data_IF_306580864872
#
_entry.id   IF_306580864872
#
_cell.length_a   1.000
_cell.length_b   1.000
_cell.length_c   1.000
_cell.angle_alpha   90.00
_cell.angle_beta   90.00
_cell.angle_gamma   90.00
#
_symmetry.space_group_name_H-M   'P 1'
#
loop_
_entity.id
_entity.type
_entity.pdbx_description
1 polymer ?
#
# COMPACT_ATOMS: atom_id res chain seq x y z
N UNK A 1 -6.04 -1.00 52.53
CA UNK A 1 -6.47 -0.18 51.21
C UNK A 1 -5.96 -0.43 50.26
N UNK A 2 -5.75 -1.17 49.30
CA UNK A 2 -4.78 -1.54 47.95
C UNK A 2 -5.47 -0.92 46.83
N UNK A 3 -4.82 0.18 45.68
CA UNK A 3 -5.00 1.54 44.99
C UNK A 3 -4.59 0.03 43.36
N UNK A 4 -5.78 -0.38 43.17
CA UNK A 4 -5.91 -1.09 42.06
C UNK A 4 -5.00 -0.62 40.39
N UNK A 5 -3.86 -0.63 40.65
CA UNK A 5 -3.31 0.42 39.27
C UNK A 5 -3.83 -0.73 38.05
N UNK A 6 -4.19 0.56 37.10
CA UNK A 6 -4.74 -0.44 35.76
C UNK A 6 -3.66 -1.18 35.09
N UNK A 7 -3.77 -1.94 34.08
CA UNK A 7 -2.82 -2.52 33.44
C UNK A 7 -2.52 -1.32 32.61
N UNK A 8 -1.36 -1.42 32.23
CA UNK A 8 -0.24 -0.68 31.10
C UNK A 8 -0.71 -1.48 29.86
N UNK A 9 -1.19 -0.55 29.16
CA UNK A 9 -1.71 -0.97 27.61
C UNK A 9 -2.57 -0.76 27.38
N UNK A 10 -3.83 0.10 27.79
CA UNK A 10 -4.89 0.82 27.18
C UNK A 10 -4.50 2.36 27.13
N UNK A 11 -3.47 2.98 25.77
CA UNK A 11 -3.72 4.28 25.05
C UNK A 11 -4.63 4.07 25.45
N UNK A 12 -5.12 5.49 25.14
CA UNK A 12 -6.98 6.27 25.18
C UNK A 12 -6.38 6.50 23.51
N UNK A 13 -7.61 5.53 23.11
CA UNK A 13 -7.77 5.54 21.85
C UNK A 13 -7.44 6.40 20.40
N UNK A 14 -6.75 7.18 20.15
CA UNK A 14 -7.13 7.57 18.83
C UNK A 14 -7.71 7.24 18.15
N UNK A 15 -8.98 8.15 18.62
CA UNK A 15 -10.14 7.94 17.59
C UNK A 15 -9.99 7.19 15.87
N UNK A 16 -9.72 5.92 15.96
CA UNK A 16 -8.83 5.26 14.63
C UNK A 16 -9.87 5.87 13.51
N UNK A 17 -11.34 5.95 13.78
CA UNK A 17 -12.44 5.90 13.08
C UNK A 17 -12.30 7.41 12.19
N UNK A 18 -12.11 8.15 13.46
CA UNK A 18 -11.33 9.55 12.50
C UNK A 18 -10.41 9.91 11.39
N UNK A 19 -8.95 9.00 11.73
CA UNK A 19 -8.24 8.82 11.37
C UNK A 19 -8.53 7.94 10.19
N UNK A 20 -9.63 6.68 9.83
CA UNK A 20 -10.25 6.38 8.57
C UNK A 20 -10.78 7.37 8.23
N UNK A 21 -11.73 8.41 8.56
CA UNK A 21 -12.70 9.08 8.05
C UNK A 21 -11.51 10.48 7.20
N UNK A 22 -10.52 10.76 7.81
CA UNK A 22 -9.79 11.60 7.45
C UNK A 22 -8.85 11.00 5.93
N UNK A 23 -8.90 9.87 5.88
CA UNK A 23 -7.81 9.03 4.82
C UNK A 23 -9.25 8.72 3.73
N UNK A 24 -9.98 8.57 4.09
CA UNK A 24 -11.25 7.78 2.97
C UNK A 24 -10.90 8.66 1.66
N UNK A 25 -10.92 9.77 1.80
CA UNK A 25 -10.86 10.27 -0.03
C UNK A 25 -9.49 9.50 -0.58
N UNK A 26 -8.54 9.98 0.24
CA UNK A 26 -6.90 9.11 -0.30
C UNK A 26 -7.19 7.73 -0.72
N UNK A 27 -7.63 6.50 0.31
CA UNK A 27 -8.22 5.19 0.52
C UNK A 27 -9.09 4.95 -1.14
N UNK A 28 -10.11 6.42 -0.79
CA UNK A 28 -11.12 5.93 -2.49
C UNK A 28 -10.04 6.17 -3.87
N UNK A 29 -9.67 7.21 -3.90
CA UNK A 29 -8.41 7.10 -5.69
C UNK A 29 -7.56 5.98 -4.87
N UNK A 30 -6.81 5.61 -4.06
CA UNK A 30 -5.91 4.65 -4.28
C UNK A 30 -6.82 3.30 -5.18
N UNK A 31 -8.15 2.56 -4.57
CA UNK A 31 -8.74 1.75 -4.92
C UNK A 31 -9.44 1.83 -6.24
N UNK A 32 -10.44 3.34 -6.55
CA UNK A 32 -10.58 2.94 -7.83
C UNK A 32 -9.42 3.30 -8.89
N UNK A 33 -8.01 3.45 -8.84
CA UNK A 33 -7.34 3.95 -10.09
C UNK A 33 -6.97 2.41 -10.05
N UNK A 34 -7.23 1.59 -9.33
CA UNK A 34 -6.74 0.08 -9.50
C UNK A 34 -7.58 -1.30 -9.74
N UNK A 35 -9.14 -0.74 -9.73
CA UNK A 35 -10.01 -1.26 -10.01
C UNK A 35 -10.83 -1.14 -10.57
N UNK A 36 -10.63 0.28 -11.32
CA UNK A 36 -11.24 0.75 -12.35
C UNK A 36 -12.99 1.05 -12.12
N UNK A 37 -13.42 0.55 -10.92
CA UNK A 37 -14.73 0.40 -10.13
C UNK A 37 -15.01 1.20 -9.14
N UNK A 38 -15.77 2.22 -9.13
CA UNK A 38 -16.24 3.06 -7.72
C UNK A 38 -16.90 2.33 -6.79
N UNK A 39 -17.33 1.26 -7.39
CA UNK A 39 -18.46 0.29 -6.43
C UNK A 39 -17.42 -0.88 -5.42
N UNK A 40 -16.79 -1.36 -6.57
CA UNK A 40 -15.74 -2.34 -5.90
C UNK A 40 -14.77 -1.34 -4.62
N UNK A 41 -14.55 -0.52 -5.08
CA UNK A 41 -13.11 0.31 -4.28
C UNK A 41 -14.57 0.82 -3.23
N UNK A 42 -15.08 1.31 -2.91
CA UNK A 42 -16.38 1.55 -2.01
C UNK A 42 -16.48 -0.22 -0.84
N UNK A 43 -16.77 -0.65 -1.50
CA UNK A 43 -16.61 -2.13 -0.76
C UNK A 43 -15.44 -3.04 -0.38
N UNK A 44 -14.23 -2.18 -0.74
CA UNK A 44 -12.73 -2.43 0.19
C UNK A 44 -12.91 -1.40 0.94
N UNK A 45 -13.37 -0.27 0.99
CA UNK A 45 -13.69 0.51 2.02
C UNK A 45 -14.02 0.26 3.25
N UNK A 46 -15.08 -0.69 3.19
CA UNK A 46 -15.90 -0.61 3.97
C UNK A 46 -15.54 -2.16 4.84
N UNK A 47 -14.72 -3.02 3.79
CA UNK A 47 -14.21 -4.16 4.72
C UNK A 47 -12.86 -3.69 5.40
N UNK A 48 -12.30 -2.90 5.23
CA UNK A 48 -10.98 -1.82 5.67
C UNK A 48 -11.67 -1.33 7.18
N UNK A 49 -12.72 -0.40 6.93
CA UNK A 49 -12.92 -0.08 8.44
C UNK A 49 -13.44 -1.11 9.09
N UNK A 50 -14.23 -2.40 8.97
CA UNK A 50 -14.91 -3.29 9.56
C UNK A 50 -13.64 -4.19 10.16
N UNK A 51 -12.20 -4.09 9.31
CA UNK A 51 -11.62 -4.78 9.89
C UNK A 51 -10.77 -4.13 11.03
N UNK A 52 -10.28 -3.15 10.92
CA UNK A 52 -9.60 -1.83 11.77
C UNK A 52 -10.46 -1.20 12.84
N UNK A 53 -12.01 -1.76 12.93
CA UNK A 53 -12.80 -1.77 14.31
C UNK A 53 -12.92 -3.08 14.83
N UNK A 54 -12.97 -4.46 14.29
CA UNK A 54 -12.69 -5.61 14.94
C UNK A 54 -11.05 -5.48 15.39
N UNK A 55 -10.29 -5.44 14.55
CA UNK A 55 -8.92 -5.59 15.07
C UNK A 55 -8.16 -5.05 16.54
N UNK A 56 -7.67 -4.91 17.19
CA UNK A 56 -7.33 -4.33 18.55
C UNK A 56 -6.01 -3.99 17.98
N UNK A 57 -5.61 -3.09 16.76
CA UNK A 57 -4.90 -2.50 16.57
C UNK A 57 -3.01 -2.52 17.03
N UNK A 58 -2.00 -1.98 16.30
CA UNK A 58 -0.74 -2.41 17.20
C UNK A 58 -1.24 -1.09 18.05
N UNK A 59 -0.38 -0.72 18.93
CA UNK A 59 -0.41 0.51 19.66
C UNK A 59 0.55 1.08 19.07
N UNK A 60 0.29 2.09 17.59
CA UNK A 60 1.23 2.38 16.91
C UNK A 60 1.02 4.08 17.44
N UNK A 61 1.70 4.82 16.89
CA UNK A 61 1.74 5.98 17.26
C UNK A 61 1.33 6.97 15.88
N UNK A 62 1.52 6.04 14.33
CA UNK A 62 1.78 6.37 13.14
C UNK A 62 0.34 5.28 12.40
N UNK A 63 -0.99 5.44 12.95
CA UNK A 63 -1.71 4.41 12.09
C UNK A 63 -2.19 4.68 10.64
N UNK A 64 -2.44 5.69 10.57
CA UNK A 64 -2.24 6.18 8.79
C UNK A 64 -1.30 5.18 7.77
N UNK A 65 0.25 4.69 8.52
CA UNK A 65 0.89 3.85 8.10
C UNK A 65 0.22 2.51 7.56
N UNK A 66 -0.28 2.00 9.47
CA UNK A 66 -1.16 0.74 9.45
C UNK A 66 -1.91 0.28 8.36
N UNK A 67 -2.98 1.58 7.72
CA UNK A 67 -4.22 1.84 7.48
C UNK A 67 -4.03 1.44 5.76
N UNK A 68 -3.01 1.92 5.27
CA UNK A 68 -2.62 2.04 4.13
C UNK A 68 -2.23 0.77 3.89
N UNK A 69 -1.04 -0.10 4.52
CA UNK A 69 -0.63 -1.60 4.38
C UNK A 69 -1.26 -2.39 4.73
N UNK A 70 -2.79 -2.23 5.39
CA UNK A 70 -4.22 -2.87 5.61
C UNK A 70 -4.75 -2.75 4.14
N UNK A 71 -5.18 -1.42 3.26
CA UNK A 71 -5.65 -1.67 2.27
C UNK A 71 -4.86 -2.39 1.57
N UNK A 72 -3.63 -1.80 1.24
CA UNK A 72 -2.54 -2.70 0.01
C UNK A 72 -2.99 -3.91 0.02
N UNK A 73 -3.00 -4.72 1.57
CA UNK A 73 -3.21 -6.14 1.71
C UNK A 73 -4.72 -6.70 0.79
N UNK A 74 -5.27 -5.94 1.20
CA UNK A 74 -6.78 -6.03 1.18
C UNK A 74 -7.05 -6.15 -0.50
N UNK A 75 -6.41 -5.07 -1.46
CA UNK A 75 -6.42 -4.76 -3.06
C UNK A 75 -5.57 -6.16 -3.25
N UNK A 76 -4.55 -6.58 -2.69
CA UNK A 76 -3.11 -7.68 -3.19
C UNK A 76 -4.52 -9.18 -3.08
N UNK A 77 -5.14 -9.20 -1.97
CA UNK A 77 -6.00 -10.68 -2.12
C UNK A 77 -7.13 -10.72 -2.86
N UNK A 78 -7.96 -8.67 -3.27
CA UNK A 78 -8.68 -9.15 -4.19
C UNK A 78 -8.21 -9.92 -5.83
N UNK A 79 -6.94 -9.33 -5.99
CA UNK A 79 -6.38 -9.88 -7.60
C UNK A 79 -6.42 -10.95 -6.96
N UNK A 80 -5.46 -11.83 -6.20
CA UNK A 80 -5.62 -13.03 -6.15
C UNK A 80 -6.60 -13.67 -6.44
N UNK A 81 -7.75 -13.56 -5.63
CA UNK A 81 -9.14 -14.20 -5.88
C UNK A 81 -9.59 -13.76 -7.43
N UNK A 82 -9.35 -12.61 -7.99
CA UNK A 82 -9.57 -12.44 -9.62
C UNK A 82 -8.99 -13.31 -10.40
N UNK A 83 -7.38 -13.15 -10.09
CA UNK A 83 -6.94 -14.52 -10.80
C UNK A 83 -7.08 -15.69 -10.74
N UNK A 84 -7.79 -16.48 -9.77
CA UNK A 84 -8.06 -17.73 -9.65
C UNK A 84 -9.34 -17.79 -10.51
N UNK A 85 -10.33 -16.87 -9.96
CA UNK A 85 -11.53 -17.08 -11.06
C UNK A 85 -11.25 -17.14 -12.22
N UNK A 86 -10.42 -16.15 -12.73
CA UNK A 86 -9.75 -15.70 -14.69
C UNK A 86 -9.22 -17.48 -15.09
N UNK A 87 -8.36 -17.77 -14.05
CA UNK A 87 -8.13 -19.30 -14.35
C UNK A 87 -8.97 -20.51 -14.46
N UNK A 88 -9.62 -20.08 -13.42
CA UNK A 88 -10.67 -21.23 -13.24
C UNK A 88 -11.59 -21.22 -14.43
N UNK A 89 -12.04 -19.46 -15.35
CA UNK A 89 -13.14 -19.26 -16.45
C UNK A 89 -12.08 -20.21 -17.57
N UNK A 90 -10.93 -19.64 -17.61
CA UNK A 90 -9.68 -20.04 -18.73
C UNK A 90 -9.58 -21.56 -18.90
N UNK A 91 -9.23 -22.74 -17.69
CA UNK A 91 -9.60 -23.88 -17.66
C UNK A 91 -10.61 -24.92 -18.76
N UNK A 92 -11.05 -23.81 -18.69
CA UNK A 92 -12.61 -24.58 -20.02
C UNK A 92 -12.56 -23.90 -21.57
N UNK A 93 -11.16 -22.86 -21.73
CA UNK A 93 -10.83 -22.50 -22.99
C UNK A 93 -9.07 -23.30 -23.37
N UNK A 94 -8.84 -23.51 -24.22
CA UNK A 94 -8.14 -24.34 -24.56
C UNK A 94 -6.97 -23.52 -25.10
N UNK A 95 -5.56 -23.65 -24.89
CA UNK A 95 -4.48 -23.94 -25.18
C UNK A 95 -4.11 -22.56 -26.36
N UNK A 96 -3.41 -21.46 -26.18
CA UNK A 96 -2.96 -20.84 -26.92
C UNK A 96 -1.02 -20.21 -26.50
N UNK A 97 0.13 -21.42 -27.02
CA UNK A 97 1.51 -21.77 -26.77
C UNK A 97 1.58 -19.90 -27.32
N UNK A 98 2.48 -18.97 -26.58
CA UNK A 98 2.61 -17.70 -26.87
C UNK A 98 4.28 -18.03 -26.85
N UNK A 99 4.71 -18.06 -28.72
CA UNK A 99 5.99 -18.18 -28.47
C UNK A 99 6.83 -17.36 -27.98
N UNK A 100 7.70 -17.50 -26.91
CA UNK A 100 8.48 -16.34 -26.33
C UNK A 100 9.55 -16.19 -27.31
N UNK A 101 9.48 -15.26 -27.88
CA UNK A 101 10.87 -14.47 -29.18
C UNK A 101 12.22 -14.88 -27.77
N UNK A 102 13.25 -15.56 -28.37
CA UNK A 102 14.46 -14.99 -27.15
C UNK A 102 15.03 -13.88 -27.27
N UNK A 103 14.89 -12.84 -27.99
CA UNK A 103 15.15 -11.32 -28.03
C UNK A 103 14.13 -11.01 -26.76
N UNK A 104 13.13 -10.91 -26.15
CA UNK A 104 12.11 -10.31 -25.21
C UNK A 104 12.83 -11.37 -24.26
N UNK A 105 13.27 -12.42 -23.98
CA UNK A 105 13.72 -13.37 -22.56
C UNK A 105 14.95 -12.47 -21.85
N UNK A 106 15.60 -11.77 -22.55
CA UNK A 106 17.15 -11.16 -22.14
C UNK A 106 16.59 -9.49 -21.39
N UNK A 107 15.60 -8.87 -22.31
CA UNK A 107 14.82 -7.90 -21.56
C UNK A 107 14.19 -7.99 -21.01
N UNK A 108 13.57 -9.22 -21.13
CA UNK A 108 12.38 -9.84 -19.69
C UNK A 108 13.40 -10.12 -18.51
N UNK A 109 14.41 -10.68 -18.81
CA UNK A 109 15.24 -10.93 -17.45
C UNK A 109 15.75 -9.59 -17.08
N UNK A 110 16.28 -8.28 -17.53
CA UNK A 110 16.99 -7.36 -17.26
C UNK A 110 15.87 -6.36 -16.45
N UNK A 111 14.64 -6.28 -17.23
CA UNK A 111 13.66 -5.68 -16.16
C UNK A 111 13.03 -6.10 -15.07
N UNK A 112 13.17 -7.47 -15.01
CA UNK A 112 13.03 -8.18 -14.07
C UNK A 112 14.22 -8.24 -12.73
N UNK A 113 15.24 -8.15 -13.41
CA UNK A 113 16.46 -7.75 -12.30
C UNK A 113 15.94 -5.96 -11.68
N UNK A 114 15.61 -5.19 -12.49
CA UNK A 114 15.45 -3.73 -11.94
C UNK A 114 14.31 -3.59 -11.45
N UNK A 115 13.21 -4.58 -11.53
CA UNK A 115 12.19 -4.70 -10.38
C UNK A 115 12.57 -4.88 -9.15
N UNK A 116 13.33 -6.11 -9.29
CA UNK A 116 13.69 -6.64 -8.58
C UNK A 116 14.53 -5.98 -7.28
N UNK A 117 15.64 -5.05 -8.08
CA UNK A 117 16.72 -4.14 -6.96
C UNK A 117 15.39 -2.76 -6.74
N UNK A 118 14.67 -2.43 -7.28
CA UNK A 118 13.91 -1.29 -7.03
C UNK A 118 12.84 -1.96 -5.77
N UNK A 119 12.25 -2.81 -6.06
CA UNK A 119 11.47 -3.49 -4.89
C UNK A 119 12.30 -3.84 -3.93
N UNK A 120 13.59 -4.33 -3.44
CA UNK A 120 14.41 -4.55 -2.47
C UNK A 120 14.67 -3.29 -1.96
N UNK A 121 15.07 -2.20 -2.48
CA UNK A 121 15.59 -0.98 -1.68
C UNK A 121 13.83 -0.17 -1.34
N UNK A 122 12.98 -0.13 -1.69
CA UNK A 122 11.69 0.40 -0.97
C UNK A 122 11.61 -0.70 -0.21
N UNK A 123 11.52 -1.74 0.14
CA UNK A 123 11.61 -2.81 0.98
C UNK A 123 12.24 -2.79 2.39
N UNK A 124 13.91 -1.63 2.27
CA UNK A 124 14.47 -1.38 3.65
C UNK A 124 13.90 -0.32 3.66
N UNK A 125 13.50 0.81 3.01
CA UNK A 125 12.98 1.78 3.37
C UNK A 125 11.78 1.79 4.36
N UNK A 126 11.99 2.91 5.81
CA UNK A 126 10.83 2.98 6.68
C UNK A 126 9.44 3.28 6.10
N UNK A 127 8.65 2.34 6.87
CA UNK A 127 7.11 2.16 6.24
C UNK A 127 6.56 3.24 6.17
N UNK A 128 6.40 4.09 6.38
CA UNK A 128 5.84 5.83 6.27
C UNK A 128 6.66 6.70 4.68
N UNK A 129 7.85 6.14 4.85
CA UNK A 129 8.67 6.58 3.38
C UNK A 129 8.39 6.03 2.52
N UNK A 130 8.29 4.55 2.74
CA UNK A 130 7.73 3.47 0.96
C UNK A 130 6.63 4.01 0.64
N UNK A 131 5.55 4.64 1.90
CA UNK A 131 4.26 4.19 1.90
C UNK A 131 3.65 6.12 1.00
N UNK A 132 4.28 6.61 1.46
CA UNK A 132 4.30 8.25 1.22
C UNK A 132 4.91 8.16 -0.42
N UNK A 133 5.87 7.81 -0.80
CA UNK A 133 7.17 7.47 -2.48
C UNK A 133 5.59 6.32 -3.25
N UNK A 134 5.40 5.74 -3.08
CA UNK A 134 4.31 4.57 -3.45
C UNK A 134 3.29 5.82 -3.95
N UNK A 135 2.42 6.21 -2.97
CA UNK A 135 1.19 7.24 -3.09
C UNK A 135 1.62 8.09 -3.69
N UNK A 136 2.74 8.73 -4.19
CA UNK A 136 3.05 9.68 -4.71
C UNK A 136 3.74 9.34 -5.81
N UNK A 137 4.55 8.59 -6.73
CA UNK A 137 5.11 8.05 -7.44
C UNK A 137 4.31 7.21 -8.35
N UNK A 138 3.15 5.71 -8.12
CA UNK A 138 3.09 4.83 -8.11
C UNK A 138 1.19 4.78 -8.20
N UNK A 139 0.54 6.18 -7.44
CA UNK A 139 -0.62 6.36 -7.43
C UNK A 139 -0.84 7.55 -7.91
N UNK A 140 0.38 8.32 -8.04
CA UNK A 140 -0.01 9.72 -8.32
C UNK A 140 -0.83 10.75 -7.89
N UNK A 141 -0.79 10.52 -6.29
CA UNK A 141 -1.51 11.32 -5.47
C UNK A 141 -0.81 13.16 -5.44
N UNK A 142 -1.60 13.83 -5.32
CA UNK A 142 -0.96 15.34 -5.01
C UNK A 142 -0.56 14.84 -3.68
N UNK A 143 0.86 15.56 -3.49
CA UNK A 143 1.34 15.70 -2.21
C UNK A 143 0.65 16.57 -1.11
N UNK A 144 -0.43 17.11 -1.20
CA UNK A 144 -1.21 17.84 -0.43
C UNK A 144 -2.10 16.76 -0.08
N UNK A 145 -3.01 15.85 -0.97
CA UNK A 145 -3.96 14.91 -0.45
C UNK A 145 -2.93 13.92 0.34
N UNK A 146 -1.63 13.95 0.20
CA UNK A 146 -0.90 12.82 0.86
C UNK A 146 -0.56 13.35 2.18
N UNK A 147 -0.27 14.60 2.69
CA UNK A 147 -0.14 15.32 3.54
C UNK A 147 -0.87 15.48 4.76
N UNK A 148 -2.74 15.65 3.97
CA UNK A 148 -3.69 15.66 5.16
C UNK A 148 -4.22 13.78 5.53
N UNK A 149 -3.87 13.22 4.24
CA UNK A 149 -4.13 11.46 5.02
C UNK A 149 -3.32 11.60 6.29
N UNK A 150 -1.85 12.10 5.58
CA UNK A 150 -1.13 11.26 6.91
C UNK A 150 -0.90 12.09 8.07
N UNK A 151 -1.87 13.22 8.36
CA UNK A 151 -1.54 14.34 9.58
C UNK A 151 -0.24 14.89 9.49
N UNK A 152 0.45 15.65 8.32
CA UNK A 152 1.86 16.55 8.40
C UNK A 152 2.08 16.97 7.25
N UNK A 153 3.03 17.98 7.40
CA UNK A 153 2.82 19.05 6.35
C UNK A 153 3.15 18.56 4.98
N UNK A 154 3.37 19.39 4.34
CA UNK A 154 3.66 19.17 2.61
C UNK A 154 5.07 18.85 2.39
N UNK A 155 5.83 19.75 3.15
CA UNK A 155 7.10 19.76 3.52
C UNK A 155 7.69 18.32 3.86
N UNK A 156 6.80 17.46 4.87
CA UNK A 156 7.50 16.86 5.49
C UNK A 156 7.33 15.16 4.23
N UNK A 157 6.10 15.49 3.29
CA UNK A 157 6.06 14.71 2.52
C UNK A 157 7.18 14.69 1.56
N UNK A 158 7.54 15.69 0.97
CA UNK A 158 8.57 15.97 0.02
C UNK A 158 10.22 15.70 0.68
N UNK A 159 10.33 15.85 1.87
CA UNK A 159 11.47 15.41 2.33
C UNK A 159 11.07 13.40 2.41
N UNK A 160 10.18 13.07 2.72
CA UNK A 160 10.22 11.64 2.70
C UNK A 160 10.16 10.91 1.23
N UNK A 161 9.55 11.79 0.20
CA UNK A 161 10.51 11.51 -1.27
C UNK A 161 11.19 11.76 -1.38
N UNK A 162 12.27 12.69 -1.18
CA UNK A 162 13.55 12.71 -1.83
C UNK A 162 14.41 12.00 -0.92
N UNK A 163 14.31 11.47 0.32
CA UNK A 163 14.67 10.41 1.03
C UNK A 163 14.30 8.96 0.23
N UNK A 164 13.33 8.61 -0.36
CA UNK A 164 12.90 7.25 -1.10
C UNK A 164 13.89 7.76 -2.14
N UNK A 165 13.77 8.92 -3.09
CA UNK A 165 14.55 8.87 -4.34
C UNK A 165 16.23 8.71 -4.06
N UNK A 166 16.64 9.18 -3.13
CA UNK A 166 17.79 8.98 -2.85
C UNK A 166 18.59 7.73 -2.61
N UNK A 167 17.56 7.20 -1.83
CA UNK A 167 18.07 5.43 -2.15
C UNK A 167 18.02 4.55 -2.87
N UNK A 168 17.03 5.17 -3.98
CA UNK A 168 16.92 4.32 -5.34
C UNK A 168 17.63 4.93 -6.47
N UNK A 169 18.30 5.90 -6.33
CA UNK A 169 19.35 6.33 -6.91
C UNK A 169 21.00 5.81 -6.52
N UNK A 170 21.01 5.65 -5.33
CA UNK A 170 22.23 4.91 -4.89
C UNK A 170 22.33 3.35 -4.66
N UNK A 171 21.20 2.88 -4.66
CA UNK A 171 20.95 1.33 -5.09
C UNK A 171 20.64 0.88 -6.61
N UNK A 172 20.96 2.03 -7.99
CA UNK A 172 20.99 1.80 -9.45
C UNK A 172 22.75 2.24 -9.93
N UNK A 173 23.13 3.02 -9.03
CA UNK A 173 24.32 3.48 -9.15
C UNK A 173 25.57 2.22 -8.76
N UNK A 174 25.15 1.66 -8.04
CA UNK A 174 26.03 0.22 -7.49
C UNK A 174 25.76 -1.07 -8.16
N UNK A 175 24.87 -1.20 -9.30
CA UNK A 175 24.65 -1.96 -10.41
C UNK A 175 24.94 -1.92 -12.02
#
# INVERSE_FOLDING_TARGET
MMKHRPPAGAMPGRDLSAVMERMRPALMAFFVRRLSDPVQAEDLIQDLFIRMATMRGPATDKPEGYIFQAAANLLRDQYRRDATRYRYQQSRATDADLGVDPIDAERLLSARQSVGCVARTLGGLPDRTRQIFILYRLEGMQRKAIADAFGISVSAVEKHIANAMRALLAAMGDS
#
